data_IF_965761934052
#
_entry.id   IF_965761934052
#
_cell.length_a   1.000
_cell.length_b   1.000
_cell.length_c   1.000
_cell.angle_alpha   90.00
_cell.angle_beta   90.00
_cell.angle_gamma   90.00
#
_symmetry.space_group_name_H-M   'P 1'
#
loop_
_entity.id
_entity.type
_entity.pdbx_description
1 polymer ?
#
# COMPACT_ATOMS: atom_id res chain seq x y z
N UNK A 1 -10.54 -17.33 0.33
CA UNK A 1 -10.21 -17.15 -1.63
C UNK A 1 -9.08 -16.73 -2.14
N UNK A 2 -8.41 -16.24 -1.75
CA UNK A 2 -6.77 -15.72 -1.86
C UNK A 2 -5.68 -16.34 -1.21
N UNK A 3 -5.22 -17.24 -1.31
CA UNK A 3 -4.50 -17.76 -0.47
C UNK A 3 -2.93 -17.88 -1.42
N UNK A 4 -2.39 -16.29 -1.43
CA UNK A 4 -1.02 -15.80 -2.21
C UNK A 4 0.12 -16.41 -0.78
N UNK A 5 -0.45 -16.46 0.34
CA UNK A 5 0.68 -17.05 0.85
C UNK A 5 0.12 -17.57 2.42
N UNK A 6 1.09 -18.65 2.80
CA UNK A 6 0.62 -18.82 4.03
C UNK A 6 2.03 -19.33 5.39
N UNK A 7 1.38 -19.31 6.70
CA UNK A 7 2.26 -19.30 7.68
C UNK A 7 3.05 -21.04 7.38
N UNK A 8 4.53 -21.34 7.51
CA UNK A 8 5.22 -22.31 7.68
C UNK A 8 5.72 -22.40 8.82
N UNK A 9 6.15 -23.39 9.60
CA UNK A 9 6.63 -23.77 10.60
C UNK A 9 5.94 -23.73 12.32
N UNK A 10 4.58 -23.12 12.17
CA UNK A 10 3.96 -23.03 13.37
C UNK A 10 2.33 -23.34 12.88
N UNK A 11 1.91 -23.97 14.18
CA UNK A 11 0.59 -24.18 13.92
C UNK A 11 -0.57 -23.35 15.21
N UNK A 12 -1.16 -22.09 14.45
CA UNK A 12 -1.79 -21.65 15.57
C UNK A 12 -3.19 -22.01 15.49
N UNK A 13 -3.91 -22.05 16.83
CA UNK A 13 -5.28 -22.42 16.87
C UNK A 13 -6.09 -20.52 16.61
N UNK A 14 -7.11 -20.76 16.31
CA UNK A 14 -7.80 -19.65 15.60
C UNK A 14 -7.93 -18.08 16.69
N UNK A 15 -7.35 -18.70 18.10
CA UNK A 15 -7.07 -17.44 18.95
C UNK A 15 -5.78 -17.26 19.05
N UNK A 16 -4.87 -17.65 18.74
CA UNK A 16 -3.85 -17.33 18.93
C UNK A 16 -3.26 -16.63 17.85
N UNK A 17 -3.79 -17.04 16.48
CA UNK A 17 -3.64 -16.32 15.04
C UNK A 17 -4.44 -14.84 15.30
N UNK A 18 -5.39 -15.02 16.29
CA UNK A 18 -5.77 -13.63 16.12
C UNK A 18 -5.45 -12.97 16.98
N UNK A 19 -4.38 -13.16 17.95
CA UNK A 19 -3.37 -12.32 19.17
C UNK A 19 -2.23 -12.00 17.84
N UNK A 20 -1.83 -12.76 17.55
CA UNK A 20 -0.47 -12.69 16.87
C UNK A 20 -0.60 -11.59 15.75
N UNK A 21 -1.46 -12.10 15.34
CA UNK A 21 -1.99 -11.48 13.70
C UNK A 21 -2.24 -9.48 14.31
N UNK A 22 -2.79 -9.86 15.15
CA UNK A 22 -3.61 -8.18 15.43
C UNK A 22 -2.14 -7.19 15.77
N UNK A 23 -1.48 -7.87 16.82
CA UNK A 23 -0.10 -7.89 17.69
C UNK A 23 0.80 -7.14 16.53
N UNK A 24 1.07 -7.77 15.37
CA UNK A 24 2.11 -7.81 14.24
C UNK A 24 1.37 -6.30 13.06
N UNK A 25 0.23 -6.67 12.75
CA UNK A 25 -0.76 -5.74 11.73
C UNK A 25 -0.66 -4.33 12.45
N UNK A 26 -1.12 -4.44 13.88
CA UNK A 26 -0.83 -3.00 14.84
C UNK A 26 0.28 -2.22 14.50
N UNK A 27 1.42 -2.85 14.25
CA UNK A 27 2.75 -2.00 14.42
C UNK A 27 2.77 -1.52 12.81
N UNK A 28 1.84 -1.68 11.92
CA UNK A 28 2.50 -2.12 10.16
C UNK A 28 2.36 -0.22 9.94
N UNK A 29 1.30 0.31 10.30
CA UNK A 29 1.08 1.51 9.60
C UNK A 29 1.85 2.46 10.25
N UNK A 30 2.11 2.83 11.65
CA UNK A 30 2.85 3.39 12.45
C UNK A 30 4.66 3.26 11.85
N UNK A 31 4.85 1.75 11.66
CA UNK A 31 6.48 1.56 11.21
C UNK A 31 6.67 2.21 9.79
N UNK A 32 5.54 2.15 8.43
CA UNK A 32 5.78 2.68 7.35
C UNK A 32 5.46 4.58 7.48
N UNK A 33 4.81 4.98 8.75
CA UNK A 33 4.49 6.32 8.45
C UNK A 33 5.50 6.95 9.01
N UNK A 34 5.56 6.34 9.84
CA UNK A 34 7.62 6.77 10.85
C UNK A 34 8.78 6.71 9.85
N UNK A 35 8.73 5.93 9.74
CA UNK A 35 9.78 5.62 8.48
C UNK A 35 9.96 6.86 7.21
N UNK A 36 8.47 6.85 6.80
CA UNK A 36 8.33 8.12 6.32
C UNK A 36 8.81 9.49 6.58
N UNK A 37 7.78 9.68 7.94
CA UNK A 37 8.36 10.70 9.00
C UNK A 37 9.80 11.49 9.23
N UNK A 38 11.04 10.17 9.01
CA UNK A 38 12.26 9.93 9.11
C UNK A 38 12.76 10.65 8.01
N UNK A 39 12.36 9.99 6.40
CA UNK A 39 12.78 10.12 4.86
C UNK A 39 12.41 11.88 4.92
N UNK A 40 11.08 12.22 5.54
CA UNK A 40 10.95 14.01 5.37
C UNK A 40 12.07 14.70 5.91
N UNK A 41 12.76 13.96 7.15
CA UNK A 41 13.90 15.28 7.64
C UNK A 41 15.28 15.46 7.07
N UNK A 42 15.27 14.18 5.64
CA UNK A 42 16.65 14.45 4.95
C UNK A 42 16.21 16.03 4.27
N UNK A 43 17.23 16.95 3.90
CA UNK A 43 16.80 17.87 3.37
C UNK A 43 16.99 17.57 1.83
N UNK A 44 17.81 16.87 1.00
CA UNK A 44 17.71 16.93 0.11
C UNK A 44 16.58 16.22 -0.79
N UNK A 45 15.77 15.37 -0.04
CA UNK A 45 13.98 14.74 -0.91
C UNK A 45 13.53 15.81 -1.41
N UNK A 46 12.87 16.71 -0.66
CA UNK A 46 11.89 17.84 -1.13
C UNK A 46 12.70 18.37 -2.28
N UNK A 47 13.94 18.85 -2.48
CA UNK A 47 14.51 19.88 -3.52
C UNK A 47 14.29 18.61 -4.92
N UNK A 48 14.71 17.30 -4.62
CA UNK A 48 14.82 16.19 -5.67
C UNK A 48 13.46 15.55 -6.55
N UNK A 49 12.69 16.20 -5.50
CA UNK A 49 11.05 15.46 -5.58
C UNK A 49 9.92 16.83 -5.92
N UNK A 50 10.33 17.63 -5.67
CA UNK A 50 9.09 19.13 -5.65
C UNK A 50 9.88 20.54 -6.61
N UNK A 51 10.10 19.48 -7.60
CA UNK A 51 9.93 20.81 -8.82
C UNK A 51 9.66 19.70 -10.14
N UNK A 52 9.29 18.63 -9.72
CA UNK A 52 8.73 17.59 -11.48
C UNK A 52 7.76 17.90 -12.08
N UNK A 53 7.53 17.56 -13.38
CA UNK A 53 6.61 17.69 -14.05
C UNK A 53 5.19 17.79 -13.48
N UNK A 54 4.24 18.84 -13.81
CA UNK A 54 2.80 18.83 -12.65
C UNK A 54 2.08 17.47 -13.52
N UNK A 55 1.07 17.48 -12.65
CA UNK A 55 0.13 16.26 -13.33
C UNK A 55 -1.15 17.19 -12.86
N UNK A 56 -1.98 16.82 -13.69
CA UNK A 56 -3.03 17.67 -14.13
C UNK A 56 -4.66 16.49 -14.35
N UNK A 57 -5.25 16.16 -13.89
CA UNK A 57 -6.13 15.78 -14.22
C UNK A 57 -7.30 15.97 -14.87
N UNK A 58 -7.47 16.56 -16.33
CA UNK A 58 -8.34 17.45 -16.91
C UNK A 58 -9.84 16.05 -16.61
N UNK A 59 -11.29 16.52 -15.78
CA UNK A 59 -12.04 16.05 -15.92
C UNK A 59 -11.79 15.22 -14.20
N UNK A 60 -11.01 15.61 -13.32
CA UNK A 60 -10.76 14.94 -12.16
C UNK A 60 -12.04 14.31 -11.32
N UNK A 61 -13.13 15.11 -11.34
CA UNK A 61 -14.48 14.11 -10.86
C UNK A 61 -14.87 13.00 -11.94
N UNK A 62 -14.95 13.01 -12.78
CA UNK A 62 -15.56 12.07 -14.01
C UNK A 62 -14.62 11.05 -13.92
N UNK A 63 -13.15 11.32 -13.71
CA UNK A 63 -12.23 10.02 -13.71
C UNK A 63 -12.15 9.26 -12.20
N UNK A 64 -12.54 9.91 -10.99
CA UNK A 64 -12.85 9.70 -10.27
C UNK A 64 -13.74 8.47 -9.92
N UNK A 65 -15.17 9.03 -10.40
CA UNK A 65 -16.42 8.55 -11.01
C UNK A 65 -15.69 6.81 -11.46
N UNK A 66 -14.89 6.75 -12.45
CA UNK A 66 -14.69 5.75 -13.07
C UNK A 66 -14.17 4.83 -12.57
N UNK A 67 -13.19 5.29 -12.40
CA UNK A 67 -11.64 4.54 -11.24
C UNK A 67 -12.77 3.75 -10.14
N UNK A 68 -13.63 4.84 -9.25
CA UNK A 68 -14.46 3.77 -8.22
C UNK A 68 -15.41 2.88 -8.69
N UNK A 69 -15.69 2.89 -9.80
CA UNK A 69 -16.87 1.62 -10.30
C UNK A 69 -15.62 0.61 -10.57
N UNK A 70 -14.96 0.67 -11.56
CA UNK A 70 -14.21 0.21 -11.98
C UNK A 70 -13.25 -0.72 -10.58
N UNK A 71 -12.53 0.03 -9.91
CA UNK A 71 -12.20 -0.66 -8.39
C UNK A 71 -13.37 -1.38 -7.36
N UNK A 72 -14.31 -1.00 -7.87
CA UNK A 72 -15.41 -1.94 -7.07
C UNK A 72 -15.77 -3.14 -7.91
N UNK A 73 -16.11 -3.40 -8.91
CA UNK A 73 -16.42 -4.26 -9.84
C UNK A 73 -15.14 -5.18 -9.80
N UNK A 74 -14.00 -4.29 -9.91
CA UNK A 74 -12.83 -5.91 -9.65
C UNK A 74 -12.03 -6.50 -8.35
N UNK A 75 -12.91 -5.59 -7.07
CA UNK A 75 -12.66 -6.15 -5.89
C UNK A 75 -13.63 -7.43 -6.06
N UNK A 76 -15.27 -6.86 -6.48
CA UNK A 76 -16.28 -8.10 -6.42
C UNK A 76 -16.59 -9.19 -7.15
N UNK A 77 -15.00 -8.72 -8.49
CA UNK A 77 -14.71 -9.99 -9.50
C UNK A 77 -13.50 -10.90 -9.01
N UNK A 78 -12.69 -10.84 -7.65
CA UNK A 78 -11.83 -10.97 -6.88
C UNK A 78 -12.38 -13.25 -6.74
N UNK A 79 -13.31 -12.83 -6.27
CA UNK A 79 -14.38 -13.98 -5.87
C UNK A 79 -14.29 -14.70 -6.91
N UNK A 80 -14.84 -14.00 -8.46
CA UNK A 80 -14.94 -15.24 -9.39
C UNK A 80 -13.47 -15.78 -10.26
N UNK A 81 -12.90 -14.70 -9.92
CA UNK A 81 -11.25 -15.00 -10.62
C UNK A 81 -10.32 -14.41 -9.70
N UNK A 82 -10.34 -14.90 -8.85
CA UNK A 82 -9.05 -14.77 -7.09
C UNK A 82 -7.32 -14.78 -8.39
N UNK A 83 -7.22 -15.77 -9.28
CA UNK A 83 -5.44 -15.73 -10.01
C UNK A 83 -5.47 -14.60 -10.77
N UNK A 84 -6.51 -13.96 -11.08
CA UNK A 84 -5.84 -12.87 -12.54
C UNK A 84 -5.76 -11.62 -11.39
N UNK A 85 -7.02 -11.70 -10.75
CA UNK A 85 -7.77 -9.70 -9.98
C UNK A 85 -7.27 -10.03 -7.94
N UNK A 86 -6.11 -10.80 -8.03
CA UNK A 86 -5.37 -10.82 -6.71
C UNK A 86 -4.96 -9.61 -6.18
N UNK A 87 -4.11 -9.21 -7.29
CA UNK A 87 -3.28 -7.50 -7.28
C UNK A 87 -4.08 -6.34 -6.94
N UNK A 88 -5.78 -6.77 -7.78
CA UNK A 88 -6.28 -5.31 -6.83
C UNK A 88 -6.80 -5.56 -5.70
N UNK A 89 -6.75 -6.62 -4.98
CA UNK A 89 -7.00 -6.07 -3.92
C UNK A 89 -5.94 -5.10 -2.65
N UNK A 90 -5.06 -5.14 -3.49
CA UNK A 90 -3.63 -4.07 -3.05
C UNK A 90 -4.05 -2.61 -3.36
N UNK A 91 -4.51 -2.57 -4.71
CA UNK A 91 -4.51 -1.28 -5.19
C UNK A 91 -6.43 -0.60 -5.04
N UNK A 92 -7.07 -1.64 -5.18
CA UNK A 92 -8.62 -0.58 -4.57
C UNK A 92 -8.70 0.02 -4.09
N UNK A 93 -8.63 -0.14 -2.74
CA UNK A 93 -8.60 0.39 -1.54
C UNK A 93 -8.11 1.83 -1.53
N UNK A 94 -6.68 1.67 -2.06
CA UNK A 94 -6.15 3.02 -2.28
C UNK A 94 -7.33 3.77 -3.42
N UNK A 95 -7.52 3.63 -4.89
CA UNK A 95 -8.31 4.23 -5.58
C UNK A 95 -9.69 4.71 -5.13
N UNK A 96 -10.56 3.67 -3.87
CA UNK A 96 -11.63 4.10 -3.35
C UNK A 96 -11.34 5.27 -2.86
N UNK A 97 -10.41 4.89 -1.78
CA UNK A 97 -10.31 6.39 -1.09
C UNK A 97 -9.61 7.29 -1.74
N UNK A 98 -8.75 7.40 -2.34
CA UNK A 98 -8.74 8.78 -3.38
C UNK A 98 -9.42 9.58 -4.40
N UNK A 99 -10.68 8.24 -5.04
CA UNK A 99 -11.82 8.97 -5.95
C UNK A 99 -13.20 9.17 -5.01
N UNK A 100 -13.25 9.17 -3.67
CA UNK A 100 -14.41 9.79 -2.91
C UNK A 100 -13.83 10.57 -2.41
N UNK A 101 -12.29 11.14 -1.92
CA UNK A 101 -11.92 12.26 -1.66
C UNK A 101 -12.02 13.17 -2.46
N UNK A 102 -11.90 12.80 -4.08
CA UNK A 102 -11.78 13.54 -5.19
C UNK A 102 -13.21 14.26 -5.21
N UNK A 103 -14.10 13.17 -5.32
CA UNK A 103 -15.69 13.75 -5.22
C UNK A 103 -16.28 14.51 -4.11
N UNK A 104 -15.84 14.40 -3.25
CA UNK A 104 -16.00 15.21 -1.96
C UNK A 104 -15.61 16.81 -1.88
N UNK A 105 -14.20 16.83 -2.78
CA UNK A 105 -13.65 18.09 -3.11
C UNK A 105 -12.34 18.10 -2.20
N UNK A 106 -12.05 16.90 -1.63
CA UNK A 106 -11.06 17.20 -0.40
C UNK A 106 -9.47 17.01 -1.17
N UNK A 107 -8.62 16.89 -0.14
CA UNK A 107 -7.29 16.97 -1.02
C UNK A 107 -7.26 15.58 -0.10
N UNK A 108 -6.24 15.10 -1.50
CA UNK A 108 -5.29 13.68 -1.25
C UNK A 108 -3.82 13.69 -1.41
N UNK A 109 -3.12 12.57 -1.53
CA UNK A 109 -1.96 12.05 -1.52
C UNK A 109 -1.37 12.58 -3.10
N UNK A 110 -1.91 12.53 -3.98
CA UNK A 110 -1.52 13.59 -5.01
C UNK A 110 -1.82 14.58 -5.56
N UNK A 111 -2.68 15.86 -4.82
CA UNK A 111 -3.03 16.52 -4.93
C UNK A 111 -1.96 17.97 -5.35
N UNK A 112 -0.80 17.89 -5.16
CA UNK A 112 0.62 18.34 -4.49
C UNK A 112 1.11 17.69 -6.17
N UNK A 113 1.24 17.11 -6.70
CA UNK A 113 1.01 16.54 -7.62
C UNK A 113 0.98 17.57 -9.04
N UNK A 114 -0.18 17.74 -9.05
CA UNK A 114 -0.72 19.52 -9.72
C UNK A 114 0.12 19.94 -9.84
N UNK A 115 0.75 20.37 -8.96
CA UNK A 115 1.78 22.31 -8.31
C UNK A 115 3.61 21.61 -8.79
N UNK A 116 3.31 19.98 -8.91
CA UNK A 116 4.83 19.64 -9.42
C UNK A 116 5.21 19.03 -7.65
N UNK A 117 4.66 19.02 -6.88
CA UNK A 117 5.72 18.25 -5.76
C UNK A 117 4.92 16.90 -5.60
N UNK A 118 6.26 16.27 -5.93
CA UNK A 118 6.29 14.63 -5.82
C UNK A 118 6.38 14.56 -4.62
N UNK A 119 7.21 14.92 -3.58
CA UNK A 119 7.75 14.25 -2.22
C UNK A 119 6.99 13.63 -1.34
N UNK A 120 5.02 13.79 -1.33
CA UNK A 120 4.63 12.71 -0.39
C UNK A 120 4.42 11.71 -0.83
N UNK A 121 4.27 11.72 -2.49
CA UNK A 121 4.29 10.82 -2.84
C UNK A 121 5.27 10.02 -3.34
N UNK A 122 6.48 10.21 -3.26
CA UNK A 122 7.78 9.28 -3.53
C UNK A 122 8.47 8.82 -1.97
N UNK A 123 7.75 9.74 -0.89
CA UNK A 123 8.83 9.28 0.51
C UNK A 123 7.53 8.26 1.21
N UNK A 124 6.62 8.32 0.87
CA UNK A 124 5.01 7.02 1.23
C UNK A 124 5.99 6.12 0.56
N UNK A 125 6.39 5.59 -1.09
CA UNK A 125 6.23 4.83 -1.65
C UNK A 125 7.61 3.97 -0.96
N UNK A 126 8.67 5.02 -0.66
CA UNK A 126 10.23 5.23 -0.48
C UNK A 126 10.13 4.08 0.49
N UNK A 127 9.12 4.80 1.75
CA UNK A 127 9.04 3.96 3.32
C UNK A 127 8.79 2.72 2.77
N UNK A 128 7.46 2.57 2.41
CA UNK A 128 6.87 0.67 2.63
C UNK A 128 8.02 -0.02 2.11
N UNK A 129 8.16 0.34 0.46
CA UNK A 129 9.50 -0.17 0.40
C UNK A 129 10.20 -0.58 1.24
N UNK A 130 10.84 0.56 1.64
CA UNK A 130 12.08 0.29 3.05
C UNK A 130 11.71 -1.08 4.00
N UNK A 131 10.44 -0.55 4.28
CA UNK A 131 9.93 -1.21 5.40
C UNK A 131 9.43 -2.54 5.09
N UNK A 132 9.26 -2.76 3.98
CA UNK A 132 8.67 -4.24 3.18
C UNK A 132 10.42 -4.75 3.08
N UNK A 133 11.68 -4.43 2.28
CA UNK A 133 12.58 -5.08 2.48
C UNK A 133 12.76 -5.77 4.16
N UNK A 134 12.93 -4.71 5.13
CA UNK A 134 13.07 -5.56 6.22
C UNK A 134 12.05 -6.99 6.88
N UNK A 135 10.93 -6.46 6.39
CA UNK A 135 9.73 -7.15 6.99
C UNK A 135 10.11 -8.97 5.93
N UNK A 136 10.39 -8.95 5.09
CA UNK A 136 11.05 -10.04 3.72
C UNK A 136 12.30 -10.59 4.35
N UNK A 137 13.21 -9.62 5.35
CA UNK A 137 14.81 -10.31 5.40
C UNK A 137 14.26 -10.57 6.90
N UNK A 138 13.27 -10.36 7.42
CA UNK A 138 12.74 -10.92 9.32
C UNK A 138 12.61 -12.23 8.82
N UNK A 139 11.21 -12.06 7.65
CA UNK A 139 10.68 -13.23 7.67
C UNK A 139 11.42 -14.34 7.18
N UNK A 140 12.73 -14.12 6.17
CA UNK A 140 13.76 -15.52 6.09
C UNK A 140 13.86 -16.14 6.93
N UNK A 141 14.47 -15.27 7.97
CA UNK A 141 15.35 -15.98 9.27
C UNK A 141 14.63 -16.12 10.46
N UNK A 142 12.63 -16.14 10.46
CA UNK A 142 11.78 -16.36 11.04
C UNK A 142 11.90 -18.11 11.38
N UNK A 143 11.16 -18.76 12.58
CA UNK A 143 10.84 -19.69 12.47
C UNK A 143 9.58 -20.04 12.22
N UNK A 144 8.59 -19.08 12.08
CA UNK A 144 6.91 -18.86 11.68
C UNK A 144 7.15 -17.89 10.88
N UNK A 145 7.44 -18.41 9.56
CA UNK A 145 7.66 -17.57 8.15
C UNK A 145 6.36 -18.05 7.45
N UNK A 146 6.16 -16.56 6.56
CA UNK A 146 5.39 -16.37 5.54
C UNK A 146 6.16 -17.01 4.35
N UNK A 147 5.13 -17.81 3.30
CA UNK A 147 6.01 -18.62 2.29
C UNK A 147 5.32 -18.22 1.28
N UNK A 148 4.85 -17.46 -0.07
CA UNK A 148 4.23 -16.70 -1.11
C UNK A 148 3.66 -18.17 -2.06
N UNK A 149 3.04 -18.13 -2.91
CA UNK A 149 2.78 -18.51 -4.03
C UNK A 149 1.84 -18.15 -4.84
N UNK A 150 2.10 -17.09 -5.28
CA UNK A 150 1.83 -16.01 -5.92
C UNK A 150 1.66 -16.14 -7.42
N UNK A 151 0.53 -16.17 -8.17
CA UNK A 151 0.08 -17.04 -9.60
C UNK A 151 0.61 -15.74 -10.49
N UNK A 152 1.59 -16.82 -11.45
CA UNK A 152 2.21 -15.85 -12.60
C UNK A 152 3.49 -15.50 -12.06
N UNK A 153 3.72 -14.57 -11.18
CA UNK A 153 4.81 -13.90 -10.52
C UNK A 153 6.02 -14.58 -9.59
N UNK A 154 5.42 -15.92 -9.12
CA UNK A 154 6.30 -16.85 -8.19
C UNK A 154 8.04 -16.75 -8.70
N UNK A 155 8.86 -16.29 -9.24
CA UNK A 155 10.16 -16.24 -9.96
C UNK A 155 11.03 -15.13 -8.91
N UNK A 156 12.51 -15.90 -9.14
CA UNK A 156 13.34 -14.59 -8.78
C UNK A 156 12.99 -14.01 -7.53
N UNK A 157 13.35 -14.54 -6.56
CA UNK A 157 13.18 -14.35 -5.14
C UNK A 157 13.85 -13.55 -4.55
N UNK A 158 13.76 -12.89 -4.04
CA UNK A 158 14.48 -12.30 -2.59
C UNK A 158 13.95 -12.09 -1.70
N UNK A 159 14.62 -12.75 -0.68
CA UNK A 159 14.04 -14.01 0.62
C UNK A 159 13.17 -14.67 -0.04
N UNK A 160 11.84 -14.64 0.64
CA UNK A 160 10.62 -15.61 0.34
C UNK A 160 9.80 -14.70 -0.43
N UNK A 161 10.22 -13.22 -1.12
CA UNK A 161 9.20 -12.48 -1.98
C UNK A 161 9.82 -12.55 -3.21
N UNK A 162 8.73 -12.57 -4.46
CA UNK A 162 9.11 -12.80 -5.61
C UNK A 162 9.38 -11.17 -5.79
N UNK A 163 10.31 -10.75 -6.55
CA UNK A 163 11.06 -9.34 -6.69
C UNK A 163 9.28 -8.76 -7.67
N UNK A 164 9.26 -8.94 -8.49
CA UNK A 164 7.51 -8.54 -8.71
C UNK A 164 6.36 -8.21 -7.48
N UNK A 165 6.39 -9.11 -6.68
CA UNK A 165 5.65 -8.83 -5.23
C UNK A 165 6.20 -7.64 -4.76
N UNK A 166 7.39 -7.47 -4.33
CA UNK A 166 7.89 -5.93 -4.03
C UNK A 166 7.18 -4.66 -4.85
N UNK A 167 6.63 -5.12 -6.03
CA UNK A 167 5.80 -3.84 -6.84
C UNK A 167 4.64 -3.63 -5.50
N UNK A 168 4.03 -4.86 -4.67
CA UNK A 168 2.91 -4.46 -4.04
C UNK A 168 3.10 -3.42 -2.77
N UNK A 169 4.26 -3.28 -2.30
CA UNK A 169 4.60 -2.31 -1.65
C UNK A 169 4.60 -0.58 -2.25
N UNK A 170 4.68 -0.74 -3.10
CA UNK A 170 4.28 1.05 -3.90
C UNK A 170 2.75 1.87 -3.55
N UNK A 171 1.52 0.90 -3.85
CA UNK A 171 0.45 1.05 -3.55
C UNK A 171 0.12 1.17 -2.49
N UNK A 172 0.81 0.05 -1.54
CA UNK A 172 1.06 -0.19 -0.06
C UNK A 172 1.01 1.39 1.22
N UNK A 173 2.36 1.75 0.15
CA UNK A 173 2.62 2.81 1.15
C UNK A 173 1.65 4.37 1.14
N UNK A 174 1.57 4.33 -0.11
CA UNK A 174 0.03 5.61 -0.68
C UNK A 174 -0.99 5.24 0.14
N UNK A 175 -1.15 4.12 0.40
CA UNK A 175 -2.61 3.29 0.84
C UNK A 175 -2.04 3.72 2.85
N UNK A 176 -0.93 3.86 3.03
CA UNK A 176 -1.13 3.97 4.64
C UNK A 176 -1.04 5.93 4.68
N UNK A 177 -0.74 6.44 3.58
CA UNK A 177 -0.84 7.99 3.53
C UNK A 177 -2.36 8.00 3.65
N UNK A 178 -3.25 7.47 2.66
CA UNK A 178 -4.44 8.39 2.67
C UNK A 178 -5.12 7.65 4.12
N UNK A 179 -4.63 6.56 4.43
CA UNK A 179 -5.63 5.94 5.72
C UNK A 179 -4.87 7.21 6.97
N UNK A 180 -4.24 7.64 7.18
CA UNK A 180 -3.32 8.58 7.82
C UNK A 180 -4.25 10.20 7.80
N UNK A 181 -4.21 10.04 6.71
CA UNK A 181 -4.47 11.81 6.42
C UNK A 181 -6.67 11.27 6.32
N UNK A 182 -7.20 10.60 6.76
CA UNK A 182 -8.71 9.95 6.89
C UNK A 182 -8.65 10.00 8.49
N UNK A 183 -8.02 9.44 9.24
CA UNK A 183 -7.39 9.62 10.87
C UNK A 183 -7.61 10.85 11.24
N UNK A 184 -6.41 11.56 10.71
CA UNK A 184 -5.99 12.64 11.14
C UNK A 184 -7.36 13.79 11.09
N UNK A 185 -8.33 13.99 9.75
CA UNK A 185 -9.46 14.49 9.62
C UNK A 185 -10.65 13.83 10.46
N UNK A 186 -10.63 12.91 10.75
CA UNK A 186 -11.78 12.39 12.00
C UNK A 186 -11.23 13.01 13.49
N UNK A 187 -9.80 12.80 13.82
CA UNK A 187 -9.55 13.26 15.17
C UNK A 187 -9.91 15.36 15.60
N UNK A 188 -9.55 15.71 14.02
CA UNK A 188 -9.91 17.30 14.73
C UNK A 188 -11.43 18.09 14.17
N UNK A 189 -12.00 17.07 14.36
CA UNK A 189 -13.47 17.18 14.81
C UNK A 189 -13.91 17.03 15.87
#
# INVERSE_FOLDING_TARGET
FVQNWQYTGIHFNSWEYFWHATLSFSTVLPAVLGTRDVMNTYSWIRPAFDNLNPVKYPNAKLLAVFALVISGISLAGIGVWPNYLFSLLWISPLIIIVSLQTLMGERHIFSEMAAGHWSPVIASVAAALFCGFFWEMWNYYSLAKWEYSIPFVNRYKLFEMPILGYAGYLPFGLECAVIEDLVKHWIKK
#
